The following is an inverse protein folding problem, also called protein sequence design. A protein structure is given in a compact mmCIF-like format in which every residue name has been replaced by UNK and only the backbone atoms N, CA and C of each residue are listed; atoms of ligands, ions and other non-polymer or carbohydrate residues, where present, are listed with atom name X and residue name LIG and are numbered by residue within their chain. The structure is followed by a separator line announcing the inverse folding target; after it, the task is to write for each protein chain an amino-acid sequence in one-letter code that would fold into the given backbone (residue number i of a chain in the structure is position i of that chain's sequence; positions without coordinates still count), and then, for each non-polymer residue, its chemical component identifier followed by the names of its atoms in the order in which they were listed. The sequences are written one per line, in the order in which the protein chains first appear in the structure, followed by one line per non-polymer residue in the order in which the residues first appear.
data_IF_330841246792
#
_entry.id   IF_330841246792
#
_cell.length_a   1.000
_cell.length_b   1.000
_cell.length_c   1.000
_cell.angle_alpha   90.00
_cell.angle_beta   90.00
_cell.angle_gamma   90.00
#
_symmetry.space_group_name_H-M   'P 1'
#
loop_
_entity.id
_entity.type
_entity.pdbx_description
1 polymer ?
#
# COMPACT_ATOMS: atom_id res chain seq x y z
N UNK A 1 6.41 0.57 -10.26
CA UNK A 1 5.30 0.89 -9.42
C UNK A 1 5.36 -0.06 -8.29
N UNK A 2 5.08 -1.30 -8.73
CA UNK A 2 5.49 -2.60 -7.10
C UNK A 2 6.69 -1.81 -6.46
N UNK A 3 8.10 -1.46 -6.81
CA UNK A 3 9.07 -1.21 -6.18
C UNK A 3 8.91 0.18 -5.00
N UNK A 4 7.73 1.12 -5.79
CA UNK A 4 7.23 2.16 -4.41
C UNK A 4 6.57 1.46 -3.54
N UNK A 5 5.42 0.56 -3.79
CA UNK A 5 4.65 -0.40 -2.57
C UNK A 5 5.81 -1.25 -1.72
N UNK A 6 6.86 -1.64 -2.06
CA UNK A 6 7.29 -2.70 -1.57
C UNK A 6 8.59 -1.94 -0.38
N UNK A 7 9.13 -0.69 -1.23
CA UNK A 7 9.56 0.42 -0.67
C UNK A 7 8.85 0.80 0.80
N UNK A 8 8.00 1.41 0.46
CA UNK A 8 6.95 1.64 1.27
C UNK A 8 6.85 1.06 2.50
N UNK A 9 6.54 -0.35 2.04
CA UNK A 9 6.29 -1.67 2.93
C UNK A 9 7.41 -1.85 3.87
N UNK A 10 8.99 -1.49 3.74
CA UNK A 10 9.76 -1.91 4.31
C UNK A 10 10.13 -0.60 5.06
N UNK A 11 9.84 0.73 4.17
CA UNK A 11 10.46 2.01 5.39
C UNK A 11 9.38 2.35 6.58
N UNK A 12 8.79 1.27 6.56
CA UNK A 12 8.26 1.54 8.08
C UNK A 12 7.33 2.84 8.28
N UNK A 13 6.67 3.42 7.73
CA UNK A 13 5.75 4.39 7.15
C UNK A 13 4.48 4.45 7.97
N UNK A 14 4.18 4.90 8.56
CA UNK A 14 2.70 5.01 9.00
C UNK A 14 1.92 5.65 8.04
N UNK A 15 2.14 6.54 7.47
CA UNK A 15 1.38 7.32 6.52
C UNK A 15 1.86 7.25 5.35
N UNK A 16 1.02 7.04 4.37
CA UNK A 16 1.72 7.25 2.93
C UNK A 16 2.10 8.24 2.08
N UNK A 17 1.72 9.53 2.84
CA UNK A 17 1.66 11.12 2.32
C UNK A 17 3.00 11.50 2.88
N UNK A 18 3.40 11.19 4.37
CA UNK A 18 5.06 11.43 4.74
C UNK A 18 5.60 10.33 4.50
N UNK A 19 5.77 9.36 3.63
CA UNK A 19 6.35 8.75 2.81
C UNK A 19 7.03 9.33 1.30
N UNK A 20 5.22 9.75 0.50
CA UNK A 20 5.49 10.50 -0.29
C UNK A 20 6.40 11.58 -0.46
N UNK A 21 6.19 12.38 0.65
CA UNK A 21 7.37 13.83 0.62
C UNK A 21 8.38 13.60 0.97
N UNK A 22 8.84 12.84 1.71
CA UNK A 22 10.45 12.45 2.66
C UNK A 22 10.78 11.06 1.58
N UNK A 23 10.28 10.42 0.86
CA UNK A 23 11.31 9.24 0.27
C UNK A 23 10.72 9.22 -1.59
N UNK A 24 9.54 9.86 -1.61
CA UNK A 24 8.96 9.99 -3.38
C UNK A 24 9.96 11.27 -3.66
N UNK A 25 9.30 12.35 -2.96
CA UNK A 25 9.39 13.41 -3.56
C UNK A 25 11.07 13.92 -3.85
N UNK A 26 11.87 13.37 -2.09
CA UNK A 26 13.14 13.43 -2.54
C UNK A 26 14.21 12.42 -3.19
N UNK A 27 13.66 11.38 -3.63
CA UNK A 27 14.77 10.63 -4.26
C UNK A 27 14.11 9.82 -5.28
N UNK A 28 13.12 10.05 -5.56
CA UNK A 28 12.22 9.42 -6.80
C UNK A 28 12.14 10.71 -7.97
N UNK A 29 11.57 11.59 -7.05
CA UNK A 29 10.98 12.91 -8.47
C UNK A 29 11.92 13.24 -9.37
N UNK A 30 13.18 13.49 -9.16
CA UNK A 30 14.27 13.42 -9.66
C UNK A 30 14.66 12.19 -10.54
N UNK A 31 14.25 11.28 -10.36
CA UNK A 31 14.44 9.90 -11.50
C UNK A 31 13.63 9.87 -12.49
N UNK A 32 12.33 10.30 -11.87
CA UNK A 32 10.89 10.12 -12.54
C UNK A 32 9.82 10.89 -12.67
N UNK A 33 9.97 12.40 -13.37
CA UNK A 33 9.50 13.29 -13.24
C UNK A 33 8.12 13.64 -14.01
N UNK A 34 7.92 12.24 -14.59
CA UNK A 34 6.59 12.19 -15.05
C UNK A 34 5.78 10.81 -14.49
N UNK A 35 6.62 10.10 -13.86
CA UNK A 35 6.02 9.01 -13.57
C UNK A 35 5.53 8.31 -12.15
N UNK A 36 5.46 9.58 -11.54
CA UNK A 36 4.85 9.24 -9.92
C UNK A 36 3.94 10.13 -9.30
N UNK A 37 2.75 10.08 -10.32
CA UNK A 37 1.87 11.34 -9.80
C UNK A 37 0.76 10.85 -8.48
N UNK A 38 0.83 11.25 -7.73
CA UNK A 38 0.85 11.00 -6.47
C UNK A 38 -0.44 10.24 -6.52
N UNK A 39 -1.53 10.67 -6.69
CA UNK A 39 -2.72 10.15 -7.04
C UNK A 39 -3.12 8.72 -7.85
N UNK A 40 -2.24 8.62 -8.88
CA UNK A 40 -1.82 7.13 -9.36
C UNK A 40 -1.47 5.90 -7.82
N UNK A 41 -0.24 6.60 -7.73
CA UNK A 41 0.16 5.46 -6.33
C UNK A 41 -0.52 5.45 -5.00
N UNK A 42 -1.41 6.53 -4.97
CA UNK A 42 -2.67 6.28 -3.78
C UNK A 42 -3.36 5.37 -4.58
N UNK A 43 -4.35 5.72 -5.96
CA UNK A 43 -4.91 4.06 -6.21
C UNK A 43 -4.14 3.00 -6.02
N UNK A 44 -3.33 2.87 -6.03
CA UNK A 44 -2.72 1.37 -6.64
C UNK A 44 -2.95 0.54 -4.49
N UNK A 45 -2.17 1.58 -4.17
CA UNK A 45 -2.08 1.26 -2.69
C UNK A 45 -3.44 1.40 -2.14
N UNK A 46 -4.39 1.81 -2.21
CA UNK A 46 -6.08 1.98 -1.83
C UNK A 46 -6.43 0.48 -2.37
N UNK A 47 -5.89 -0.13 -3.66
CA UNK A 47 -6.35 -1.63 -4.19
C UNK A 47 -5.64 -2.02 -3.66
N UNK A 48 -4.32 -2.05 -3.15
CA UNK A 48 -3.78 -3.18 -2.55
C UNK A 48 -4.50 -3.42 -1.35
N UNK A 49 -4.84 -2.52 0.01
CA UNK A 49 -5.70 -2.56 0.89
C UNK A 49 -6.69 -3.16 1.04
N UNK A 50 -8.02 -2.46 -0.04
CA UNK A 50 -8.92 -2.97 -0.16
C UNK A 50 -8.70 -4.86 -0.82
N UNK A 51 -7.87 -5.21 -1.27
CA UNK A 51 -7.62 -7.04 -1.68
C UNK A 51 -7.37 -7.37 -0.12
N UNK A 52 -6.35 -6.88 0.74
CA UNK A 52 -5.80 -7.18 1.89
C UNK A 52 -7.18 -7.32 3.02
N UNK A 53 -8.19 -6.46 2.61
CA UNK A 53 -9.39 -6.28 3.66
C UNK A 53 -10.40 -7.33 3.43
N UNK A 54 -10.46 -7.31 2.25
CA UNK A 54 -11.19 -8.59 1.80
C UNK A 54 -10.53 -10.16 2.05
N UNK A 55 -9.35 -10.22 1.87
CA UNK A 55 -8.67 -11.21 2.35
C UNK A 55 -8.57 -11.69 4.02
N UNK A 56 -8.21 -10.75 4.54
CA UNK A 56 -8.85 -11.22 6.16
C UNK A 56 -10.18 -10.87 6.61
N UNK A 57 -11.04 -10.04 6.09
CA UNK A 57 -12.82 -10.74 6.03
C UNK A 57 -12.96 -12.18 5.70
N UNK A 58 -12.76 -12.32 4.39
CA UNK A 58 -12.73 -13.82 3.88
C UNK A 58 -11.67 -14.97 5.07
N UNK A 59 -11.06 -14.67 5.62
CA UNK A 59 -10.20 -15.69 6.73
C UNK A 59 -11.05 -15.41 7.79
N UNK A 60 -11.36 -14.67 8.64
CA UNK A 60 -11.93 -14.29 9.75
C UNK A 60 -13.31 -15.12 9.02
N UNK A 61 -14.49 -15.10 8.54
CA UNK A 61 -15.11 -15.65 8.48
C UNK A 61 -14.83 -17.20 8.63
N UNK A 62 -13.69 -17.65 7.76
CA UNK A 62 -13.65 -19.15 7.85
C UNK A 62 -13.06 -19.50 9.19
N UNK A 63 -12.74 -18.62 9.81
CA UNK A 63 -12.24 -18.65 11.68
C UNK A 63 -13.55 -19.15 12.02
N UNK A 64 -14.45 -18.13 12.52
CA UNK A 64 -16.05 -18.26 12.62
C UNK A 64 -16.35 -19.51 12.90
N UNK A 65 -16.37 -19.87 11.27
CA UNK A 65 -17.35 -21.19 10.74
C UNK A 65 -16.29 -22.42 11.49
N UNK A 66 -15.06 -22.58 11.40
CA UNK A 66 -14.11 -23.40 12.02
C UNK A 66 -14.65 -24.03 13.31
N UNK A 67 -14.83 -22.54 14.15
CA UNK A 67 -15.39 -22.99 15.87
C UNK A 67 -16.63 -23.17 15.75
N UNK A 68 -17.59 -23.35 15.21
CA UNK A 68 -19.17 -23.81 15.36
C UNK A 68 -19.37 -25.08 14.83
N UNK A 69 -17.92 -25.88 14.85
CA UNK A 69 -17.98 -27.24 14.33
C UNK A 69 -17.51 -28.14 15.49
#
# INVERSE_FOLDING_TARGET
MMTIVIAFHQSGYRDLKTYYIHFVCRYLTNKFPKLVNYTRIFKIMQGVLVLLCYYLTHLSDKVDKGRLR
#
